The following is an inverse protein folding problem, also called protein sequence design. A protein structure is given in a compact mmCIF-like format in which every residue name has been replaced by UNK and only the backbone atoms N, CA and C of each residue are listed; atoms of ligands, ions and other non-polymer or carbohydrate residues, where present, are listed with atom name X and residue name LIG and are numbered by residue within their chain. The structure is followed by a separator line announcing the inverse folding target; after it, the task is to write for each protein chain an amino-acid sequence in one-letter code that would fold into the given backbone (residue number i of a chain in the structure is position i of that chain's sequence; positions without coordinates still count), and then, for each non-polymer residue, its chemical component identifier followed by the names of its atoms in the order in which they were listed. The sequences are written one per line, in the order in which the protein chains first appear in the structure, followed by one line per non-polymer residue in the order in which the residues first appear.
data_IF_915880114021
#
_entry.id   IF_915880114021
#
_cell.length_a   1.000
_cell.length_b   1.000
_cell.length_c   1.000
_cell.angle_alpha   90.00
_cell.angle_beta   90.00
_cell.angle_gamma   90.00
#
_symmetry.space_group_name_H-M   'P 1'
#
loop_
_entity.id
_entity.type
_entity.pdbx_description
1 polymer ?
#
# COMPACT_ATOMS: atom_id res chain seq x y z
N UNK A 1 21.42 -4.64 -24.14
CA UNK A 1 20.36 -5.14 -24.90
C UNK A 1 19.11 -4.37 -23.93
N UNK A 2 19.48 -3.59 -22.56
CA UNK A 2 18.24 -2.54 -21.98
C UNK A 2 17.93 -1.33 -22.75
N UNK A 3 19.21 -1.02 -23.75
CA UNK A 3 18.63 0.20 -24.36
C UNK A 3 17.77 0.44 -25.92
N UNK A 4 18.30 -0.85 -25.89
CA UNK A 4 16.88 -1.34 -27.65
C UNK A 4 15.23 -1.00 -26.58
N UNK A 5 15.30 -1.91 -25.22
CA UNK A 5 13.62 -2.47 -24.88
C UNK A 5 13.95 -0.84 -24.67
N UNK A 6 14.35 -0.21 -23.64
CA UNK A 6 14.07 1.10 -23.47
C UNK A 6 13.77 2.20 -24.80
N UNK A 7 14.71 2.00 -25.92
CA UNK A 7 13.49 3.25 -27.29
C UNK A 7 12.21 2.25 -27.97
N UNK A 8 12.15 0.97 -27.49
CA UNK A 8 10.93 0.57 -28.05
C UNK A 8 9.76 0.96 -26.82
N UNK A 9 10.01 0.91 -25.99
CA UNK A 9 9.09 1.41 -25.02
C UNK A 9 8.92 3.11 -25.12
N UNK A 10 9.76 3.83 -25.52
CA UNK A 10 9.60 5.13 -25.66
C UNK A 10 8.72 5.56 -26.95
N UNK A 11 8.94 4.90 -27.75
CA UNK A 11 8.50 4.98 -28.70
C UNK A 11 7.12 4.73 -28.99
N UNK A 12 7.10 3.58 -28.44
CA UNK A 12 5.33 2.77 -28.31
C UNK A 12 4.66 3.92 -27.20
N UNK A 13 5.60 3.98 -26.36
CA UNK A 13 4.23 5.07 -25.39
C UNK A 13 3.93 6.62 -26.38
N UNK A 14 5.02 6.82 -27.31
CA UNK A 14 4.73 8.29 -27.97
C UNK A 14 3.94 7.89 -28.76
N UNK A 15 3.84 6.95 -29.66
CA UNK A 15 3.01 6.36 -30.80
C UNK A 15 1.12 6.18 -29.93
N UNK A 16 1.17 6.01 -28.94
CA UNK A 16 0.16 5.86 -27.87
C UNK A 16 -0.51 7.17 -27.79
N UNK A 17 0.64 7.98 -27.37
CA UNK A 17 0.18 9.57 -26.52
C UNK A 17 -0.47 10.13 -28.13
N UNK A 18 0.50 10.02 -29.08
CA UNK A 18 -0.01 11.12 -30.64
C UNK A 18 -1.74 10.52 -30.92
N UNK A 19 -1.51 8.95 -31.19
CA UNK A 19 -3.12 8.33 -31.13
C UNK A 19 -4.28 8.80 -30.22
N UNK A 20 -4.01 8.51 -28.80
CA UNK A 20 -4.92 8.98 -27.96
C UNK A 20 -5.07 10.47 -28.34
N UNK A 21 -4.36 11.80 -28.48
CA UNK A 21 -4.59 12.79 -28.79
C UNK A 21 -5.48 13.31 -30.16
N UNK A 22 -4.69 12.14 -31.00
CA UNK A 22 -5.70 12.19 -32.08
C UNK A 22 -7.52 11.87 -32.33
N UNK A 23 -7.74 10.55 -31.13
CA UNK A 23 -8.96 10.09 -31.13
C UNK A 23 -9.51 11.84 -29.87
N UNK A 24 -8.73 12.01 -29.05
CA UNK A 24 -9.41 13.17 -28.16
C UNK A 24 -10.05 14.48 -28.89
N UNK A 25 -9.21 14.80 -30.19
CA UNK A 25 -9.56 15.58 -30.85
C UNK A 25 -10.83 15.58 -31.95
N UNK A 26 -11.00 14.45 -32.26
CA UNK A 26 -12.46 14.05 -32.56
C UNK A 26 -13.35 13.43 -31.88
N UNK A 27 -13.71 13.69 -30.70
CA UNK A 27 -14.57 12.83 -29.88
C UNK A 27 -15.18 14.37 -28.81
N UNK A 28 -14.81 15.79 -28.63
CA UNK A 28 -15.22 16.76 -28.52
C UNK A 28 -14.52 16.63 -26.97
N UNK A 29 -14.90 18.32 -26.40
CA UNK A 29 -14.29 18.69 -25.36
C UNK A 29 -14.93 17.83 -24.01
N UNK A 30 -16.11 17.57 -24.32
CA UNK A 30 -16.74 16.81 -22.97
C UNK A 30 -16.10 15.63 -22.86
N UNK A 31 -16.07 14.81 -23.62
CA UNK A 31 -15.62 13.23 -24.16
C UNK A 31 -14.34 13.21 -23.49
N UNK A 32 -13.44 14.68 -24.01
CA UNK A 32 -12.04 14.59 -24.14
C UNK A 32 -11.71 14.63 -22.13
N UNK A 33 -12.43 15.40 -21.80
CA UNK A 33 -12.22 15.46 -20.58
C UNK A 33 -12.96 14.66 -18.96
N UNK A 34 -13.87 13.58 -19.98
CA UNK A 34 -13.74 12.61 -19.21
C UNK A 34 -13.19 11.51 -19.15
N UNK A 35 -12.44 11.24 -20.43
CA UNK A 35 -11.75 10.44 -20.52
C UNK A 35 -10.65 10.83 -19.92
N UNK A 36 -9.82 11.91 -19.85
CA UNK A 36 -8.77 12.45 -19.34
C UNK A 36 -9.18 12.00 -17.67
N UNK A 37 -9.80 12.12 -17.28
CA UNK A 37 -10.87 12.43 -15.40
C UNK A 37 -10.56 10.79 -15.23
N UNK A 38 -10.86 9.86 -15.79
CA UNK A 38 -11.14 8.65 -15.65
C UNK A 38 -9.77 7.90 -15.95
N UNK A 39 -9.05 8.29 -16.98
CA UNK A 39 -7.67 7.71 -16.49
C UNK A 39 -6.80 8.41 -15.66
N UNK A 40 -6.90 9.93 -15.40
CA UNK A 40 -6.56 10.11 -13.85
C UNK A 40 -6.86 9.46 -12.68
N UNK A 41 -8.08 9.30 -12.45
CA UNK A 41 -8.44 8.12 -11.38
C UNK A 41 -7.73 6.78 -11.35
N UNK A 42 -8.06 5.80 -12.70
CA UNK A 42 -7.65 5.05 -12.58
C UNK A 42 -5.83 4.48 -12.12
N UNK A 43 -4.66 5.78 -12.67
CA UNK A 43 -3.72 5.83 -12.85
C UNK A 43 -3.28 6.18 -10.77
N UNK A 44 -4.62 7.22 -10.25
CA UNK A 44 -3.94 7.50 -8.98
C UNK A 44 -4.28 5.77 -7.86
N UNK A 45 -5.30 5.12 -8.53
CA UNK A 45 -5.65 4.32 -7.76
C UNK A 45 -4.62 2.56 -8.26
N UNK A 46 -4.41 2.48 -9.53
CA UNK A 46 -2.47 1.45 -9.47
C UNK A 46 -1.85 2.48 -9.11
N UNK A 47 -1.15 3.38 -8.58
CA UNK A 47 0.01 4.50 -7.76
C UNK A 47 -0.60 3.91 -6.36
N UNK A 48 -1.84 3.64 -5.81
CA UNK A 48 -2.08 3.02 -4.19
C UNK A 48 -1.79 2.19 -4.06
N UNK A 49 -2.38 1.32 -5.00
CA UNK A 49 -2.26 -0.40 -5.12
C UNK A 49 -0.58 -0.72 -4.92
N UNK A 50 0.11 0.04 -6.16
CA UNK A 50 1.60 -0.06 -5.82
C UNK A 50 2.30 0.38 -4.46
N UNK A 51 1.81 1.29 -4.28
CA UNK A 51 2.19 1.85 -2.84
C UNK A 51 2.06 0.36 -1.65
N UNK A 52 0.86 -0.38 -1.67
CA UNK A 52 0.31 -1.42 -0.94
C UNK A 52 1.21 -1.98 -0.98
N UNK A 53 1.04 -2.51 -2.05
CA UNK A 53 1.99 -3.76 -2.21
C UNK A 53 3.38 -3.29 -2.22
N UNK A 54 4.30 -2.44 -2.28
CA UNK A 54 5.46 -2.27 -1.63
C UNK A 54 5.36 -2.08 -0.17
N UNK A 55 4.04 -1.88 0.30
CA UNK A 55 4.49 -1.73 1.77
C UNK A 55 4.71 -2.98 2.27
N UNK A 56 6.36 -3.18 3.39
CA UNK A 56 6.99 -4.03 3.96
C UNK A 56 6.13 -4.17 4.89
N UNK A 57 6.00 -6.19 5.16
CA UNK A 57 5.13 -6.74 5.77
C UNK A 57 6.07 -6.14 7.50
N UNK A 58 4.89 -5.52 8.13
CA UNK A 58 5.50 -5.53 9.67
C UNK A 58 5.73 -6.83 10.30
N UNK A 59 7.13 -6.40 11.28
CA UNK A 59 7.49 -7.68 11.67
C UNK A 59 6.98 -7.98 12.74
N UNK A 60 6.28 -9.41 13.28
CA UNK A 60 5.08 -9.73 13.64
C UNK A 60 5.43 -9.00 15.58
N UNK A 61 6.72 -8.67 15.57
CA UNK A 61 6.52 -7.83 17.38
C UNK A 61 6.54 -6.63 16.97
N UNK A 62 6.05 -6.05 15.73
CA UNK A 62 6.09 -4.64 16.12
C UNK A 62 4.48 -4.40 16.35
N UNK A 63 3.25 -5.20 16.66
CA UNK A 63 2.18 -4.73 17.69
C UNK A 63 2.63 -4.55 19.06
N UNK A 64 3.48 -5.63 19.84
CA UNK A 64 3.92 -5.46 20.86
C UNK A 64 4.62 -4.51 21.45
N UNK A 65 5.84 -4.18 20.64
CA UNK A 65 6.59 -2.90 20.81
C UNK A 65 5.63 -1.93 20.59
N UNK A 66 4.24 -1.41 19.52
CA UNK A 66 3.74 -0.37 19.74
C UNK A 66 2.51 -0.12 21.18
N UNK A 67 2.37 -1.35 21.50
CA UNK A 67 1.18 -1.53 22.61
C UNK A 67 2.23 -1.06 23.82
N UNK A 68 3.32 -1.56 23.91
CA UNK A 68 4.62 -0.97 24.88
C UNK A 68 5.01 0.07 25.11
N UNK A 69 4.87 0.73 23.99
CA UNK A 69 5.27 2.03 23.69
C UNK A 69 3.99 3.24 23.78
N UNK A 70 3.47 2.96 24.04
CA UNK A 70 2.17 3.48 24.02
C UNK A 70 1.69 3.39 25.71
N UNK A 71 1.63 2.15 26.18
CA UNK A 71 1.88 1.63 27.98
C UNK A 71 2.70 2.57 28.66
N UNK A 72 4.23 3.22 28.04
CA UNK A 72 4.83 3.88 28.77
C UNK A 72 4.61 5.49 28.63
N UNK A 73 3.78 5.70 27.36
CA UNK A 73 3.36 6.95 27.35
C UNK A 73 2.19 7.62 27.88
N UNK A 74 1.30 6.33 28.23
CA UNK A 74 -0.45 6.70 28.72
C UNK A 74 -0.50 5.84 29.79
N UNK A 75 -0.31 6.49 31.37
CA UNK A 75 -0.27 5.89 32.53
C UNK A 75 -2.28 5.13 32.59
N UNK A 76 -1.95 3.83 31.51
CA UNK A 76 -3.01 2.79 31.65
C UNK A 76 -2.89 2.11 32.67
N UNK A 77 -3.67 1.76 33.10
CA UNK A 77 -3.73 0.70 34.62
C UNK A 77 -2.33 -0.94 33.99
N UNK A 78 -1.92 -1.04 35.03
CA UNK A 78 -1.24 -2.18 34.45
C UNK A 78 -1.51 -3.44 34.34
N UNK A 79 -2.78 -3.63 33.95
CA UNK A 79 -2.98 -4.89 33.58
C UNK A 79 -3.72 -5.26 31.67
N UNK A 80 -3.06 -3.78 31.02
CA UNK A 80 -3.40 -3.88 29.32
C UNK A 80 -2.23 -4.61 29.08
N UNK A 81 -1.31 -5.33 29.24
CA UNK A 81 -0.48 -6.54 28.97
C UNK A 81 -0.56 -7.33 29.70
N UNK A 82 -1.12 -8.41 29.14
CA UNK A 82 -1.06 -9.99 29.12
C UNK A 82 0.01 -10.72 29.96
N UNK A 83 0.82 -10.51 28.38
CA UNK A 83 2.40 -10.71 29.10
C UNK A 83 3.23 -9.78 30.06
N UNK A 84 2.77 -9.18 30.71
CA UNK A 84 3.93 -8.21 31.41
C UNK A 84 3.97 -9.23 32.78
N UNK A 85 5.20 -8.99 32.85
CA UNK A 85 6.11 -9.80 34.35
C UNK A 85 5.32 -9.17 35.47
N UNK A 86 4.81 -10.07 35.92
CA UNK A 86 3.51 -9.86 37.37
C UNK A 86 2.98 -10.99 37.39
N UNK A 87 2.10 -11.56 36.26
CA UNK A 87 1.34 -12.67 35.91
C UNK A 87 1.06 -13.27 34.96
N UNK A 88 1.77 -13.79 34.56
CA UNK A 88 1.35 -14.61 33.01
C UNK A 88 0.62 -15.38 33.17
N UNK A 89 -0.49 -15.32 32.08
CA UNK A 89 -1.82 -15.84 31.95
C UNK A 89 -1.74 -17.71 31.74
N UNK A 90 -2.17 -18.68 32.60
CA UNK A 90 -2.62 -19.83 31.67
C UNK A 90 -2.65 -19.73 30.63
N UNK A 91 -1.86 -20.00 29.48
CA UNK A 91 -2.45 -19.93 28.11
C UNK A 91 -3.13 -21.20 27.81
N UNK A 92 -4.54 -20.90 27.88
CA UNK A 92 -5.58 -22.27 27.47
C UNK A 92 -4.49 -22.54 26.02
N UNK A 93 -4.57 -24.33 26.16
CA UNK A 93 -3.97 -24.56 25.00
C UNK A 93 -4.53 -24.45 23.80
N UNK A 94 -4.11 -23.82 23.29
CA UNK A 94 -4.46 -23.64 21.51
C UNK A 94 -3.20 -22.86 20.57
N UNK A 95 -3.66 -22.57 19.29
CA UNK A 95 -2.66 -22.58 18.13
C UNK A 95 -1.79 -20.93 18.41
N UNK A 96 -0.41 -21.11 18.39
CA UNK A 96 0.25 -20.09 18.83
C UNK A 96 -0.37 -19.21 17.80
N UNK A 97 0.04 -17.75 18.63
CA UNK A 97 -0.60 -16.80 17.75
C UNK A 97 0.77 -16.67 17.24
N UNK A 98 0.61 -15.91 15.56
CA UNK A 98 1.71 -15.43 14.91
C UNK A 98 2.69 -14.38 15.46
N UNK A 99 2.27 -13.41 16.37
CA UNK A 99 2.65 -12.46 17.29
C UNK A 99 4.13 -12.96 17.65
N UNK A 100 3.92 -14.26 18.24
CA UNK A 100 5.03 -15.32 19.30
C UNK A 100 5.83 -15.01 18.97
N UNK A 101 6.17 -15.54 17.09
CA UNK A 101 8.04 -15.74 17.33
C UNK A 101 8.87 -14.69 16.90
#
# INVERSE_FOLDING_TARGET
MYRIVDMWRLYTSALLFVLAGFLLTQTGLTTALTAAATTGALLLLCRAFLIAACARPLPPGRIRTALRDRERRTAFLSQRDPDAAGRPRPRAPGRPLPTAA
#
